data_IF_278913784726
#
_entry.id   IF_278913784726
#
_cell.length_a   1.000
_cell.length_b   1.000
_cell.length_c   1.000
_cell.angle_alpha   90.00
_cell.angle_beta   90.00
_cell.angle_gamma   90.00
#
_symmetry.space_group_name_H-M   'P 1'
#
loop_
_entity.id
_entity.type
_entity.pdbx_description
1 polymer ?
#
# COMPACT_ATOMS: atom_id res chain seq x y z
N UNK A 1 18.64 11.62 33.92
CA UNK A 1 17.42 12.48 32.67
C UNK A 1 16.58 12.02 32.25
N UNK A 2 15.60 12.49 33.15
CA UNK A 2 14.05 11.38 33.07
C UNK A 2 13.56 11.95 31.73
N UNK A 3 13.57 11.10 31.08
CA UNK A 3 12.67 11.14 29.38
C UNK A 3 11.27 11.54 29.82
N UNK A 4 10.48 12.34 29.37
CA UNK A 4 9.50 12.14 29.82
C UNK A 4 8.14 11.38 28.85
N UNK A 5 7.61 10.94 29.63
CA UNK A 5 6.94 9.29 29.15
C UNK A 5 5.94 9.48 28.14
N UNK A 6 5.63 11.34 28.08
CA UNK A 6 4.73 11.73 26.64
C UNK A 6 5.54 11.47 25.45
N UNK A 7 6.74 11.87 25.15
CA UNK A 7 7.67 11.71 24.54
C UNK A 7 8.26 10.30 23.60
N UNK A 8 8.01 9.79 24.77
CA UNK A 8 8.06 7.85 23.84
C UNK A 8 6.78 7.44 23.70
N UNK A 9 5.27 7.96 24.07
CA UNK A 9 4.18 7.56 23.23
C UNK A 9 4.22 8.79 22.12
N UNK A 10 4.55 9.37 22.28
CA UNK A 10 4.26 10.05 20.72
C UNK A 10 5.50 9.44 19.59
N UNK A 11 6.88 9.74 19.98
CA UNK A 11 7.79 8.60 19.27
C UNK A 11 7.21 6.95 18.88
N UNK A 12 6.32 6.49 19.61
CA UNK A 12 5.89 4.81 19.85
C UNK A 12 4.73 5.07 18.43
N UNK A 13 3.81 6.06 18.77
CA UNK A 13 2.06 6.50 17.80
C UNK A 13 2.70 6.80 16.25
N UNK A 14 4.06 7.92 16.17
CA UNK A 14 4.51 8.03 14.86
C UNK A 14 5.42 6.67 13.65
N UNK A 15 5.70 6.36 14.97
CA UNK A 15 6.58 4.89 13.90
C UNK A 15 5.66 3.32 13.75
N UNK A 16 4.13 3.88 14.59
CA UNK A 16 3.40 2.68 14.35
C UNK A 16 2.71 3.02 12.74
N UNK A 17 2.73 4.50 12.64
CA UNK A 17 2.36 5.22 11.43
C UNK A 17 2.39 5.34 10.69
N UNK A 18 4.19 5.43 10.78
CA UNK A 18 4.95 5.53 9.46
C UNK A 18 5.25 3.59 9.03
N UNK A 19 5.33 2.49 10.13
CA UNK A 19 4.88 1.07 9.58
C UNK A 19 3.77 1.26 9.14
N UNK A 20 2.73 1.58 9.29
CA UNK A 20 1.44 1.07 8.38
C UNK A 20 1.16 1.97 7.04
N UNK A 21 2.48 2.81 6.41
CA UNK A 21 2.30 3.48 5.27
C UNK A 21 2.97 2.36 4.76
N UNK A 22 4.31 2.02 5.20
CA UNK A 22 4.98 0.90 4.38
C UNK A 22 4.13 -0.03 4.41
N UNK A 23 3.22 -0.64 4.89
CA UNK A 23 2.89 -2.13 5.06
C UNK A 23 1.81 -1.70 4.00
N UNK A 24 0.74 -0.97 3.94
CA UNK A 24 -0.19 -0.84 3.58
C UNK A 24 0.23 -0.27 1.77
N UNK A 25 -0.31 -0.67 0.36
CA UNK A 25 0.23 -0.43 -0.69
C UNK A 25 -0.21 1.16 -1.07
N UNK A 26 -0.99 1.62 -0.22
CA UNK A 26 -1.51 2.99 -1.04
C UNK A 26 -1.07 3.66 -2.18
N UNK A 27 0.10 3.73 -1.97
CA UNK A 27 0.84 4.38 -3.66
C UNK A 27 0.36 3.80 -4.83
N UNK A 28 0.35 1.95 -4.49
CA UNK A 28 0.42 1.30 -5.60
C UNK A 28 -1.43 1.26 -6.17
N UNK A 29 -2.12 1.28 -5.25
CA UNK A 29 -3.47 1.49 -5.12
C UNK A 29 -3.75 2.80 -5.80
N UNK A 30 -3.10 3.80 -4.95
CA UNK A 30 -3.38 5.35 -6.12
C UNK A 30 -3.31 5.29 -7.55
N UNK A 31 -1.93 4.70 -7.92
CA UNK A 31 -1.18 4.55 -9.23
C UNK A 31 -2.43 3.94 -9.87
N UNK A 32 -2.87 2.43 -9.31
CA UNK A 32 -3.85 2.02 -10.09
C UNK A 32 -5.44 2.46 -10.22
N UNK A 33 -5.89 3.29 -9.44
CA UNK A 33 -6.98 4.15 -9.36
C UNK A 33 -7.03 5.24 -10.85
N UNK A 34 -6.07 5.94 -10.70
CA UNK A 34 -5.46 7.27 -11.56
C UNK A 34 -5.63 6.50 -12.80
N UNK A 35 -5.21 5.42 -12.94
CA UNK A 35 -4.51 4.78 -14.31
C UNK A 35 -6.16 3.66 -14.68
N UNK A 36 -7.65 4.10 -14.05
CA UNK A 36 -8.30 3.36 -14.51
C UNK A 36 -8.62 1.64 -14.22
N UNK A 37 -7.50 1.44 -13.47
CA UNK A 37 -7.74 -0.44 -12.52
C UNK A 37 -8.51 -0.01 -11.54
N UNK A 38 -9.74 -0.90 -11.62
CA UNK A 38 -10.19 -1.40 -10.33
C UNK A 38 -9.74 -2.19 -9.83
N UNK A 39 -9.21 -1.65 -8.67
CA UNK A 39 -8.23 -2.57 -7.41
C UNK A 39 -8.78 -1.95 -5.93
N UNK A 40 -9.42 -2.71 -5.08
CA UNK A 40 -9.23 -2.74 -3.77
C UNK A 40 -7.97 -2.64 -2.85
N UNK A 41 -8.04 -1.94 -1.77
CA UNK A 41 -6.37 -2.40 -0.94
C UNK A 41 -6.92 -3.55 -0.39
N UNK A 42 -7.75 -4.05 -0.05
CA UNK A 42 -7.76 -5.53 0.61
C UNK A 42 -7.39 -6.57 -0.07
N UNK A 43 -7.58 -6.38 -1.47
CA UNK A 43 -6.86 -7.26 -3.02
C UNK A 43 -5.51 -7.17 -2.98
N UNK A 44 -4.90 -5.82 -2.71
CA UNK A 44 -3.73 -5.93 -2.60
C UNK A 44 -2.85 -6.45 -1.64
N UNK A 45 -3.80 -6.29 -0.05
CA UNK A 45 -3.39 -7.17 0.89
C UNK A 45 -3.55 -8.56 0.53
N UNK A 46 -4.19 -9.11 -0.09
CA UNK A 46 -4.78 -10.99 0.11
C UNK A 46 -3.07 -11.03 -1.04
N UNK A 47 -3.08 -9.94 -2.38
CA UNK A 47 -1.62 -10.64 -3.22
C UNK A 47 -0.92 -10.90 -2.31
N UNK A 48 -0.43 -9.93 -1.29
CA UNK A 48 0.71 -10.00 -0.90
C UNK A 48 0.71 -11.36 -0.08
N UNK A 49 -0.07 -11.43 0.70
CA UNK A 49 -0.26 -12.57 1.69
C UNK A 49 -0.22 -14.05 1.01
N UNK A 50 -0.62 -13.78 -0.54
CA UNK A 50 -0.37 -14.87 -1.27
C UNK A 50 1.19 -15.15 -1.83
N UNK A 51 1.89 -14.65 -1.57
CA UNK A 51 3.36 -14.52 -1.67
C UNK A 51 3.29 -14.09 -3.40
N UNK A 52 2.41 -13.26 -4.26
CA UNK A 52 2.15 -12.16 -5.07
C UNK A 52 2.68 -11.14 -4.97
N UNK A 53 3.45 -10.65 -5.97
CA UNK A 53 4.45 -8.97 -5.82
C UNK A 53 2.79 -8.28 -6.46
N UNK A 54 2.34 -7.63 -5.22
CA UNK A 54 1.10 -6.98 -5.92
C UNK A 54 1.66 -5.49 -7.07
N UNK A 55 2.97 -5.31 -7.27
CA UNK A 55 3.44 -4.55 -8.62
C UNK A 55 3.18 -4.60 -9.55
N UNK A 56 3.82 -6.12 -10.15
CA UNK A 56 3.91 -7.34 -10.96
C UNK A 56 2.05 -6.97 -11.38
N UNK A 57 1.18 -7.67 -10.55
CA UNK A 57 -0.35 -7.56 -10.90
C UNK A 57 -1.10 -6.25 -11.22
N UNK A 58 -0.57 -5.35 -10.57
CA UNK A 58 -1.05 -3.96 -10.78
C UNK A 58 -0.59 -3.01 -12.13
N UNK A 59 0.97 -3.65 -12.46
CA UNK A 59 1.10 -3.14 -13.88
C UNK A 59 0.74 -4.16 -14.51
N UNK A 60 0.75 -4.88 -14.70
CA UNK A 60 -0.31 -5.73 -15.55
C UNK A 60 -1.66 -5.59 -16.41
N UNK A 61 -2.25 -5.23 -15.00
CA UNK A 61 -3.76 -4.61 -15.01
C UNK A 61 -3.73 -3.10 -15.68
N UNK A 62 -2.39 -2.72 -15.54
CA UNK A 62 -2.79 -1.45 -15.92
C UNK A 62 -2.69 -1.29 -17.51
N UNK A 63 -1.54 -2.15 -17.63
CA UNK A 63 -0.91 -2.03 -18.97
C UNK A 63 -2.02 -2.86 -19.78
N UNK A 64 -2.96 -3.94 -19.29
CA UNK A 64 -4.35 -4.82 -20.03
C UNK A 64 -5.20 -3.22 -20.32
N UNK A 65 -5.66 -2.83 -19.08
CA UNK A 65 -6.63 -1.58 -19.00
C UNK A 65 -6.05 -0.19 -20.34
N UNK A 66 -4.74 -0.33 -20.57
CA UNK A 66 -4.54 0.65 -21.56
C UNK A 66 -4.49 0.13 -23.33
N UNK A 67 -4.00 -1.32 -23.01
CA UNK A 67 -4.04 -1.68 -24.34
C UNK A 67 -5.17 -2.20 -25.00
N UNK A 68 -6.50 -1.83 -24.28
CA UNK A 68 -7.44 -2.25 -24.64
C UNK A 68 -7.92 -3.66 -24.86
N UNK A 69 -6.92 -4.34 -24.34
CA UNK A 69 -7.62 -6.10 -23.76
C UNK A 69 -8.47 -6.21 -22.69
N UNK A 70 -9.36 -5.69 -22.84
CA UNK A 70 -11.00 -6.13 -21.68
C UNK A 70 -10.75 -7.55 -21.87
#
# INVERSE_FOLDING_TARGET
>A
MEIPTRLIIVISVVIIVLLAWIFIPVGLWFSAKVSGVKITINELIFMKWRKVPPELSVNSMISLTKGGVV
#
